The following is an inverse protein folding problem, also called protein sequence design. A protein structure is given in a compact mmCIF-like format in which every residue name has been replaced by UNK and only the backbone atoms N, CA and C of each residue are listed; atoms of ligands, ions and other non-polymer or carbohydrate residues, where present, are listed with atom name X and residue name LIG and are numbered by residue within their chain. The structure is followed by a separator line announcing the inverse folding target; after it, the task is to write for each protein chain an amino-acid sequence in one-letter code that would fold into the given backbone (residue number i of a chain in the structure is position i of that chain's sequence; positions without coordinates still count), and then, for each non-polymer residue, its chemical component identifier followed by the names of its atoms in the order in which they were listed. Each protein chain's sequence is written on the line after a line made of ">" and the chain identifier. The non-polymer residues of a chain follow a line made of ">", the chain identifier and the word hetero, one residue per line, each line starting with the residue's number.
data_IF_339332855156
#
_entry.id   IF_339332855156
#
_cell.length_a   1.000
_cell.length_b   1.000
_cell.length_c   1.000
_cell.angle_alpha   90.00
_cell.angle_beta   90.00
_cell.angle_gamma   90.00
#
_symmetry.space_group_name_H-M   'P 1'
#
loop_
_entity.id
_entity.type
_entity.pdbx_description
1 polymer ?
#
# COMPACT_ATOMS: atom_id res chain seq x y z
N UNK A 1 -16.42 -40.28 -13.26
CA UNK A 1 -15.27 -39.97 -12.40
C UNK A 1 -14.68 -38.38 -12.50
N UNK A 2 -15.45 -38.11 -11.28
CA UNK A 2 -14.99 -36.44 -10.60
C UNK A 2 -13.98 -36.89 -9.60
N UNK A 3 -12.53 -36.85 -9.94
CA UNK A 3 -11.92 -36.83 -8.69
C UNK A 3 -11.22 -35.22 -8.71
N UNK A 4 -11.50 -34.67 -7.60
CA UNK A 4 -11.03 -33.09 -7.40
C UNK A 4 -11.85 -32.20 -6.97
N UNK A 5 -12.64 -32.52 -6.27
CA UNK A 5 -13.74 -31.21 -5.72
C UNK A 5 -12.93 -31.52 -4.25
N UNK A 6 -12.05 -31.12 -3.97
CA UNK A 6 -11.73 -30.35 -2.73
C UNK A 6 -13.17 -29.56 -1.65
N UNK A 7 -13.73 -30.17 -0.68
CA UNK A 7 -15.03 -29.49 -0.58
C UNK A 7 -14.06 -28.70 0.74
N UNK A 8 -14.95 -28.08 1.53
CA UNK A 8 -14.57 -26.99 2.50
C UNK A 8 -14.44 -28.03 3.54
N UNK A 9 -15.20 -28.96 3.95
CA UNK A 9 -15.00 -29.78 4.59
C UNK A 9 -13.10 -30.54 5.01
N UNK A 10 -12.99 -30.92 3.32
CA UNK A 10 -11.76 -31.52 3.60
C UNK A 10 -10.69 -30.99 3.23
N UNK A 11 -10.55 -29.52 2.28
CA UNK A 11 -9.47 -28.47 2.82
C UNK A 11 -9.52 -28.33 4.43
N UNK A 12 -10.50 -28.14 5.28
CA UNK A 12 -10.15 -27.63 6.46
C UNK A 12 -9.52 -29.60 7.17
N UNK A 13 -9.87 -30.25 7.03
CA UNK A 13 -8.92 -31.63 7.58
C UNK A 13 -7.87 -31.66 7.12
N UNK A 14 -7.26 -31.45 5.76
CA UNK A 14 -6.03 -30.90 4.86
C UNK A 14 -5.37 -30.27 6.16
N UNK A 15 -5.82 -29.29 5.97
CA UNK A 15 -5.08 -27.94 6.52
C UNK A 15 -4.90 -27.63 8.13
N UNK A 16 -5.94 -28.47 8.63
CA UNK A 16 -6.02 -28.65 10.42
C UNK A 16 -4.76 -29.72 10.38
N UNK A 17 -4.15 -30.66 9.94
CA UNK A 17 -3.85 -31.67 9.87
C UNK A 17 -1.75 -31.17 10.01
N UNK A 18 -1.87 -29.94 8.66
CA UNK A 18 -0.61 -29.30 8.65
C UNK A 18 -0.22 -28.64 9.72
N UNK A 19 -1.16 -27.49 10.43
CA UNK A 19 -0.63 -26.91 11.27
C UNK A 19 -0.62 -27.78 12.64
N UNK A 20 -1.10 -28.33 13.26
CA UNK A 20 -0.39 -29.96 14.26
C UNK A 20 0.94 -30.25 13.50
N UNK A 21 1.30 -30.42 12.35
CA UNK A 21 2.48 -31.03 11.71
C UNK A 21 3.60 -29.82 12.10
N UNK A 22 3.12 -28.47 11.74
CA UNK A 22 4.08 -27.21 11.52
C UNK A 22 4.29 -27.39 12.91
N UNK A 23 3.33 -27.30 14.24
CA UNK A 23 3.41 -26.59 15.70
C UNK A 23 2.69 -25.29 15.31
N UNK A 24 1.73 -24.90 14.51
CA UNK A 24 1.23 -23.61 14.62
C UNK A 24 -0.17 -23.68 15.28
N UNK A 25 -0.70 -25.02 15.27
CA UNK A 25 -1.79 -25.23 15.85
C UNK A 25 -2.45 -23.90 16.70
N UNK A 26 -1.62 -24.12 18.00
CA UNK A 26 -1.96 -22.90 19.08
C UNK A 26 -2.26 -21.01 18.33
N UNK A 27 -0.90 -20.56 17.63
CA UNK A 27 -0.97 -19.64 17.08
C UNK A 27 -2.26 -19.19 16.11
N UNK A 28 -2.66 -19.71 14.95
CA UNK A 28 -3.66 -19.95 14.94
C UNK A 28 -5.12 -20.06 15.61
N UNK A 29 -5.42 -20.40 16.38
CA UNK A 29 -6.45 -21.07 17.27
C UNK A 29 -6.60 -19.18 18.03
N UNK A 30 -5.30 -19.28 18.91
CA UNK A 30 -5.64 -18.19 20.11
C UNK A 30 -5.50 -16.96 19.37
N UNK A 31 -4.36 -17.07 18.58
CA UNK A 31 -4.78 -15.66 17.98
C UNK A 31 -5.22 -14.86 16.49
N UNK A 32 -4.66 -16.05 15.46
CA UNK A 32 -4.98 -15.72 13.93
C UNK A 32 -6.60 -15.40 13.96
N UNK A 33 -6.93 -16.42 14.40
CA UNK A 33 -8.51 -16.41 14.05
C UNK A 33 -9.25 -16.19 15.09
N UNK A 34 -9.51 -15.59 16.13
CA UNK A 34 -9.61 -14.78 17.13
C UNK A 34 -9.71 -12.83 16.63
N UNK A 35 -8.41 -12.52 15.86
CA UNK A 35 -8.55 -11.45 15.28
C UNK A 35 -8.74 -11.38 13.91
N UNK A 36 -9.38 -12.59 13.35
CA UNK A 36 -10.44 -12.20 12.38
C UNK A 36 -11.60 -11.50 12.22
N UNK A 37 -12.11 -11.84 13.14
CA UNK A 37 -13.16 -11.34 14.48
C UNK A 37 -13.17 -10.01 14.78
N UNK A 38 -11.70 -9.51 15.55
CA UNK A 38 -11.55 -7.79 15.50
C UNK A 38 -11.09 -7.52 14.10
N UNK A 39 -10.65 -7.67 13.18
CA UNK A 39 -10.51 -7.24 11.74
C UNK A 39 -11.52 -6.79 11.32
N UNK A 40 -12.70 -7.97 11.36
CA UNK A 40 -14.12 -7.94 10.86
C UNK A 40 -14.59 -6.80 11.53
N UNK A 41 -14.50 -6.61 12.56
CA UNK A 41 -15.50 -5.39 13.69
C UNK A 41 -14.76 -4.17 13.11
N UNK A 42 -13.74 -3.67 12.83
CA UNK A 42 -12.81 -2.89 12.50
C UNK A 42 -13.43 -2.08 11.01
N UNK A 43 -13.54 -3.09 10.46
CA UNK A 43 -13.94 -2.93 9.02
C UNK A 43 -15.37 -2.53 8.96
N UNK A 44 -16.15 -2.81 9.60
CA UNK A 44 -17.92 -2.26 9.70
C UNK A 44 -17.73 -1.41 10.08
N UNK A 45 -16.71 -0.91 11.02
CA UNK A 45 -17.08 0.27 12.14
C UNK A 45 -16.33 1.21 11.53
N UNK A 46 -15.49 1.14 10.61
CA UNK A 46 -14.95 1.74 9.46
C UNK A 46 -14.19 3.30 10.34
N UNK A 47 -13.32 4.25 9.52
CA UNK A 47 -13.05 5.41 10.08
C UNK A 47 -13.60 6.95 9.90
N UNK A 48 -13.87 7.50 10.64
CA UNK A 48 -14.62 8.64 10.39
C UNK A 48 -13.46 9.48 10.09
N UNK A 49 -13.88 10.45 9.26
CA UNK A 49 -12.80 11.21 8.43
C UNK A 49 -13.38 12.32 8.09
N UNK A 50 -12.82 13.75 8.21
CA UNK A 50 -13.55 15.30 7.94
C UNK A 50 -13.19 15.41 6.44
N UNK A 51 -13.72 15.39 5.50
CA UNK A 51 -13.58 15.56 4.31
C UNK A 51 -13.27 17.43 3.51
N UNK A 52 -13.93 17.97 4.25
CA UNK A 52 -12.99 19.19 4.29
C UNK A 52 -11.98 19.56 4.64
N UNK A 53 -11.10 18.46 5.50
CA UNK A 53 -9.10 18.77 6.05
C UNK A 53 -8.76 17.89 4.71
N UNK A 54 -9.72 17.03 4.50
CA UNK A 54 -8.61 15.88 3.38
C UNK A 54 -9.21 16.88 2.28
N UNK A 55 -10.20 17.17 2.17
CA UNK A 55 -10.04 18.54 0.30
C UNK A 55 -9.01 19.84 0.59
N UNK A 56 -9.21 20.72 2.04
CA UNK A 56 -7.80 21.63 2.22
C UNK A 56 -6.62 20.81 1.90
N UNK A 57 -5.86 20.08 2.53
CA UNK A 57 -5.26 19.43 2.42
C UNK A 57 -4.97 19.21 0.48
N UNK A 58 -5.40 18.41 -0.09
CA UNK A 58 -5.28 18.03 -1.09
C UNK A 58 -5.07 19.83 -1.80
N UNK A 59 -5.80 20.47 -1.32
CA UNK A 59 -5.53 22.01 -2.39
C UNK A 59 -4.46 22.49 -1.92
N UNK A 60 -4.18 22.48 -0.73
CA UNK A 60 -2.68 23.32 -0.17
C UNK A 60 -1.43 22.24 -0.73
N UNK A 61 -1.20 21.10 -0.58
CA UNK A 61 -0.26 20.32 -1.21
C UNK A 61 0.12 20.29 -3.00
N UNK A 62 -1.42 20.14 -3.48
CA UNK A 62 -1.26 20.58 -5.02
C UNK A 62 -0.55 21.92 -5.38
N UNK A 63 -1.13 22.87 -4.47
CA UNK A 63 -0.66 23.80 -4.66
C UNK A 63 0.99 24.61 -4.52
N UNK A 64 1.62 23.54 -3.27
CA UNK A 64 2.88 24.02 -2.85
C UNK A 64 3.67 23.10 -3.81
N UNK A 65 2.81 21.87 -4.15
CA UNK A 65 3.56 21.11 -5.79
C UNK A 65 4.26 21.71 -6.97
N UNK A 66 3.16 22.71 -6.90
CA UNK A 66 3.10 23.47 -8.86
C UNK A 66 4.20 24.08 -8.25
N UNK A 67 4.52 24.88 -7.07
CA UNK A 67 5.25 25.82 -6.85
C UNK A 67 6.71 25.53 -6.84
N UNK A 68 7.10 24.51 -6.29
CA UNK A 68 8.15 23.81 -6.23
C UNK A 68 8.43 23.22 -7.17
N UNK A 69 7.48 22.82 -8.44
CA UNK A 69 8.14 22.46 -9.27
C UNK A 69 8.09 23.29 -10.74
N UNK A 70 7.60 24.76 -10.67
CA UNK A 70 8.24 25.45 -10.92
C UNK A 70 9.23 26.54 -10.78
N UNK A 71 9.54 26.16 -9.23
CA UNK A 71 10.78 26.47 -8.58
C UNK A 71 11.86 25.71 -9.45
N UNK A 72 11.49 24.53 -9.39
CA UNK A 72 12.87 23.42 -10.00
C UNK A 72 13.00 23.54 -11.71
N UNK A 73 11.98 23.65 -12.71
CA UNK A 73 11.66 24.11 -13.65
C UNK A 73 12.58 25.34 -14.02
N UNK A 74 12.63 26.74 -12.80
CA UNK A 74 13.50 27.75 -13.27
C UNK A 74 15.41 27.18 -12.99
N UNK A 75 15.57 26.84 -11.90
CA UNK A 75 17.00 26.35 -11.24
C UNK A 75 17.27 24.87 -12.67
N UNK A 76 16.74 24.99 -13.14
CA UNK A 76 16.88 23.07 -13.98
C UNK A 76 17.30 24.07 -15.72
N UNK A 77 16.77 25.20 -15.71
CA UNK A 77 16.73 25.99 -16.80
C UNK A 77 15.95 25.38 -18.39
N UNK A 78 14.53 24.73 -17.55
CA UNK A 78 13.79 24.15 -18.32
C UNK A 78 12.66 23.13 -17.78
N UNK A 79 11.52 22.96 -18.31
CA UNK A 79 10.48 21.53 -18.13
C UNK A 79 11.01 20.77 -18.28
N UNK A 80 10.41 20.15 -17.00
CA UNK A 80 10.57 18.11 -17.04
C UNK A 80 9.67 17.37 -16.25
N UNK A 81 9.59 16.15 -16.52
CA UNK A 81 8.61 15.61 -15.59
C UNK A 81 9.58 15.26 -14.35
N UNK A 82 9.27 15.96 -13.18
CA UNK A 82 9.89 15.30 -11.94
C UNK A 82 9.40 13.85 -11.29
N UNK A 83 8.01 13.22 -11.18
CA UNK A 83 7.74 12.16 -11.13
C UNK A 83 8.78 10.71 -11.82
N UNK A 84 9.40 11.71 -13.50
CA UNK A 84 10.06 9.93 -14.45
C UNK A 84 11.78 10.75 -13.33
N UNK A 85 12.20 9.52 -13.27
CA UNK A 85 13.53 9.32 -12.39
C UNK A 85 14.83 9.27 -13.49
N UNK A 86 14.02 9.42 -14.78
CA UNK A 86 15.05 9.37 -16.43
C UNK A 86 15.64 10.34 -16.60
N UNK A 87 14.16 11.55 -16.35
CA UNK A 87 14.26 13.09 -17.01
C UNK A 87 15.04 13.89 -15.80
N UNK A 88 14.62 13.22 -14.72
CA UNK A 88 15.35 14.14 -13.64
C UNK A 88 16.66 13.72 -13.54
N UNK A 89 17.08 12.58 -13.51
CA UNK A 89 18.94 11.78 -13.45
C UNK A 89 19.60 12.46 -15.14
N UNK A 90 18.55 12.94 -15.99
CA UNK A 90 19.14 13.61 -16.73
C UNK A 90 19.58 15.25 -16.53
N UNK A 91 18.67 15.81 -16.20
CA UNK A 91 18.69 17.07 -15.29
C UNK A 91 19.41 17.48 -14.31
N UNK A 92 20.11 16.52 -13.30
CA UNK A 92 20.63 16.50 -12.22
C UNK A 92 22.28 16.81 -12.97
N UNK A 93 22.77 15.56 -13.53
CA UNK A 93 23.92 14.99 -13.49
C UNK A 93 24.33 15.10 -14.89
N UNK A 94 23.25 15.69 -16.06
CA UNK A 94 23.57 16.01 -17.32
C UNK A 94 23.61 17.85 -17.50
N UNK A 95 22.66 17.92 -17.44
CA UNK A 95 22.14 19.17 -17.79
C UNK A 95 22.87 20.31 -16.40
N UNK A 96 22.62 19.88 -15.48
CA UNK A 96 23.09 20.90 -13.95
C UNK A 96 24.63 20.36 -13.68
N UNK A 97 25.18 19.18 -14.27
CA UNK A 97 26.54 18.36 -13.99
C UNK A 97 26.53 18.51 -12.06
N UNK A 98 25.42 18.36 -11.52
CA UNK A 98 26.21 17.94 -10.56
C UNK A 98 26.78 16.81 -10.29
N UNK A 99 27.35 16.65 -9.25
CA UNK A 99 27.63 14.93 -8.75
C UNK A 99 27.30 14.31 -7.65
#
# INVERSE_FOLDING_TARGET
>A
LRAGRLDVASAREILSGKLISEGTEKLYREIELPLSAVLYGMEETGVKVDESVITELGEKYSEETRILTEKAWEYAGGEFNVLSPKQLSDVLFVKLGLP
#
